data_IF_287403303367
#
_entry.id   IF_287403303367
#
_cell.length_a   1.000
_cell.length_b   1.000
_cell.length_c   1.000
_cell.angle_alpha   90.00
_cell.angle_beta   90.00
_cell.angle_gamma   90.00
#
_symmetry.space_group_name_H-M   'P 1'
#
loop_
_entity.id
_entity.type
_entity.pdbx_description
1 polymer ?
#
# COMPACT_ATOMS: atom_id res chain seq x y z
N UNK A 1 19.09 3.59 -22.87
CA UNK A 1 17.60 4.03 -22.13
C UNK A 1 17.17 2.68 -21.37
N UNK A 2 17.83 1.71 -20.29
CA UNK A 2 17.98 0.33 -19.78
C UNK A 2 17.78 0.27 -18.72
N UNK A 3 18.16 1.44 -17.88
CA UNK A 3 19.09 0.98 -16.44
C UNK A 3 17.34 1.28 -15.46
N UNK A 4 16.37 1.70 -16.01
CA UNK A 4 15.12 2.38 -15.41
C UNK A 4 14.21 1.41 -14.95
N UNK A 5 14.30 0.21 -15.93
CA UNK A 5 13.24 -1.23 -15.61
C UNK A 5 13.63 -1.83 -14.25
N UNK A 6 14.80 -2.30 -14.56
CA UNK A 6 15.73 -2.78 -13.81
C UNK A 6 15.27 -2.24 -12.10
N UNK A 7 15.34 -1.37 -11.99
CA UNK A 7 15.27 -0.54 -11.05
C UNK A 7 13.76 -0.43 -9.88
N UNK A 8 12.94 -0.54 -11.59
CA UNK A 8 11.53 -0.71 -11.01
C UNK A 8 11.37 -1.83 -10.50
N UNK A 9 11.47 -3.40 -11.05
CA UNK A 9 11.22 -4.32 -10.56
C UNK A 9 12.31 -4.48 -9.51
N UNK A 10 13.35 -4.00 -9.03
CA UNK A 10 13.81 -4.01 -7.75
C UNK A 10 12.36 -3.49 -6.51
N UNK A 11 12.32 -2.46 -6.64
CA UNK A 11 11.21 -1.58 -6.29
C UNK A 11 9.85 -2.48 -6.13
N UNK A 12 9.67 -3.17 -6.72
CA UNK A 12 8.30 -4.25 -6.86
C UNK A 12 8.31 -5.50 -6.76
N UNK A 13 9.85 -5.72 -5.73
CA UNK A 13 9.97 -7.05 -4.97
C UNK A 13 9.55 -6.93 -3.76
N UNK A 14 8.95 -7.96 -3.26
CA UNK A 14 8.37 -8.47 -2.18
C UNK A 14 9.95 -8.29 -0.87
N UNK A 15 11.12 -8.94 -1.32
CA UNK A 15 12.12 -9.27 -1.13
C UNK A 15 12.57 -7.47 -0.80
N UNK A 16 12.84 -6.73 -1.22
CA UNK A 16 12.81 -5.59 -1.16
C UNK A 16 12.82 -4.80 0.59
N UNK A 17 14.01 -4.86 1.39
CA UNK A 17 14.12 -4.40 2.29
C UNK A 17 13.21 -3.45 3.09
N UNK A 18 12.23 -2.72 2.29
CA UNK A 18 11.53 -1.42 3.02
C UNK A 18 10.89 -1.89 4.26
N UNK A 19 10.35 -3.03 4.94
CA UNK A 19 9.65 -3.13 6.03
C UNK A 19 8.14 -3.30 5.75
N UNK A 20 7.83 -3.24 4.82
CA UNK A 20 6.55 -3.47 4.27
C UNK A 20 5.45 -4.99 4.64
N UNK A 21 6.56 -5.77 4.59
CA UNK A 21 6.06 -7.36 5.00
C UNK A 21 5.38 -7.02 6.65
N UNK A 22 5.35 -6.28 7.79
CA UNK A 22 5.50 -6.48 8.36
C UNK A 22 3.45 -5.80 9.02
N UNK A 23 2.92 -5.58 8.08
CA UNK A 23 1.60 -4.92 8.39
C UNK A 23 0.44 -5.75 6.98
N UNK A 24 -0.35 -6.95 7.56
CA UNK A 24 -0.71 -7.34 6.82
C UNK A 24 -1.92 -6.70 6.44
N UNK A 25 -1.91 -5.32 6.42
CA UNK A 25 -2.88 -4.44 5.68
C UNK A 25 -4.42 -4.89 6.31
N UNK A 26 -4.47 -5.47 7.52
CA UNK A 26 -6.08 -5.53 8.12
C UNK A 26 -6.55 -7.04 7.68
N UNK A 27 -5.54 -7.66 6.57
CA UNK A 27 -6.34 -8.95 6.03
C UNK A 27 -6.14 -9.96 7.50
N UNK A 28 -5.49 -10.11 8.32
CA UNK A 28 -5.45 -11.26 9.86
C UNK A 28 -6.69 -10.84 10.51
N UNK A 29 -7.23 -9.22 10.21
CA UNK A 29 -8.29 -8.91 11.51
C UNK A 29 -9.67 -9.85 10.60
N UNK A 30 -9.46 -9.38 8.96
CA UNK A 30 -10.64 -9.73 8.48
C UNK A 30 -10.82 -11.20 8.02
N UNK A 31 -9.93 -12.15 8.50
CA UNK A 31 -9.83 -13.91 8.11
C UNK A 31 -10.14 -13.98 9.75
N UNK A 32 -10.04 -13.36 11.18
CA UNK A 32 -10.28 -13.98 12.42
C UNK A 32 -11.77 -13.30 12.42
N UNK A 33 -12.28 -12.15 11.30
CA UNK A 33 -13.65 -11.90 11.60
C UNK A 33 -14.58 -12.68 10.83
N UNK A 34 -14.03 -13.94 9.98
CA UNK A 34 -14.97 -14.67 9.43
C UNK A 34 -15.29 -13.52 7.74
N UNK A 35 -14.82 -13.06 7.74
CA UNK A 35 -14.60 -11.78 6.17
C UNK A 35 -13.92 -12.55 5.20
N UNK A 36 -13.00 -12.76 5.41
CA UNK A 36 -12.01 -13.97 4.54
C UNK A 36 -11.85 -15.13 4.57
N UNK A 37 -12.33 -16.15 3.92
CA UNK A 37 -12.53 -17.08 3.98
C UNK A 37 -11.90 -18.45 2.96
N UNK A 38 -11.86 -17.68 1.34
CA UNK A 38 -11.49 -18.24 0.56
C UNK A 38 -10.41 -16.97 -0.96
N UNK A 39 -9.95 -17.74 -1.57
CA UNK A 39 -9.81 -17.37 -2.68
C UNK A 39 -10.41 -16.06 -3.43
N UNK A 40 -11.83 -16.09 -3.60
CA UNK A 40 -12.92 -15.26 -4.16
C UNK A 40 -12.90 -13.97 -3.23
N UNK A 41 -13.18 -14.43 -2.00
CA UNK A 41 -13.48 -13.78 -0.72
C UNK A 41 -12.18 -12.39 -0.43
N UNK A 42 -10.68 -13.24 -0.80
CA UNK A 42 -9.59 -12.41 -0.47
C UNK A 42 -9.65 -11.55 -1.90
N UNK A 43 -10.38 -11.75 -2.87
CA UNK A 43 -10.36 -11.13 -4.30
C UNK A 43 -10.92 -10.01 -3.33
N UNK A 44 -11.97 -9.99 -3.11
CA UNK A 44 -13.08 -8.65 -3.06
C UNK A 44 -12.56 -7.86 -2.03
N UNK A 45 -11.79 -8.77 -0.84
CA UNK A 45 -10.97 -7.50 -0.03
C UNK A 45 -10.03 -6.94 -0.51
N UNK A 46 -9.32 -7.46 -1.02
CA UNK A 46 -7.97 -6.83 -1.94
C UNK A 46 -8.76 -5.56 -2.62
N UNK A 47 -9.56 -5.68 -3.74
CA UNK A 47 -10.22 -4.90 -3.88
C UNK A 47 -10.72 -3.91 -3.81
N UNK A 48 -11.50 -4.14 -2.83
CA UNK A 48 -12.21 -2.83 -1.42
C UNK A 48 -10.80 -2.29 -0.80
N UNK A 49 -9.88 -3.03 -0.81
CA UNK A 49 -8.64 -1.90 -0.51
C UNK A 49 -7.96 -1.52 -1.40
N UNK A 50 -7.79 -1.50 -2.57
CA UNK A 50 -7.30 -0.84 -3.45
C UNK A 50 -8.54 0.77 -3.65
N UNK A 51 -9.43 0.04 -3.66
CA UNK A 51 -10.34 1.99 -3.38
C UNK A 51 -10.03 2.21 -2.62
N UNK A 52 -9.47 2.32 -1.41
CA UNK A 52 -9.60 2.95 -0.13
C UNK A 52 -8.20 3.36 0.06
N UNK A 53 -7.36 2.67 1.37
CA UNK A 53 -6.14 3.32 1.46
C UNK A 53 -5.26 2.78 -0.32
N UNK A 54 -5.47 1.81 -1.04
CA UNK A 54 -4.52 1.59 -1.92
C UNK A 54 -4.50 3.16 -3.00
N UNK A 55 -5.80 3.63 -3.22
CA UNK A 55 -6.13 5.12 -4.17
C UNK A 55 -4.94 6.22 -3.26
N UNK A 56 -5.66 6.34 -2.03
CA UNK A 56 -4.46 7.16 -1.02
C UNK A 56 -3.20 6.89 -1.29
N UNK A 57 -2.30 6.03 -1.44
CA UNK A 57 -0.96 5.57 -1.24
C UNK A 57 -0.76 5.82 -2.59
N UNK A 58 -1.80 5.26 -3.99
CA UNK A 58 -1.27 5.46 -5.16
C UNK A 58 -1.29 7.28 -5.60
N UNK A 59 -1.99 7.83 -4.91
CA UNK A 59 -1.92 9.45 -5.11
C UNK A 59 -0.64 10.06 -4.39
N UNK A 60 -0.64 9.97 -3.37
CA UNK A 60 0.71 10.39 -2.70
C UNK A 60 2.04 9.72 -3.46
N UNK A 61 1.83 8.42 -4.01
CA UNK A 61 3.61 8.37 -4.93
C UNK A 61 3.11 9.10 -6.56
N UNK A 62 2.18 9.34 -6.90
CA UNK A 62 2.23 10.19 -8.09
C UNK A 62 1.95 11.67 -7.84
N UNK A 63 1.65 12.27 -6.22
CA UNK A 63 1.80 13.49 -6.46
C UNK A 63 3.98 13.54 -6.03
N UNK A 64 4.29 12.58 -5.35
CA UNK A 64 5.46 12.78 -5.51
C UNK A 64 6.75 12.59 -6.36
N UNK A 65 5.80 12.01 -7.13
CA UNK A 65 6.61 11.29 -8.74
C UNK A 65 6.55 12.52 -9.58
N UNK A 66 5.12 13.76 -8.89
CA UNK A 66 5.32 14.85 -10.08
C UNK A 66 5.82 16.49 -9.89
N UNK A 67 6.93 16.44 -8.23
CA UNK A 67 7.74 17.04 -7.30
C UNK A 67 7.55 17.69 -6.77
N UNK A 68 6.28 17.33 -5.99
CA UNK A 68 5.64 17.95 -4.67
C UNK A 68 6.13 17.85 -3.81
N UNK A 69 6.27 18.53 -2.45
CA UNK A 69 6.90 18.79 -1.36
C UNK A 69 7.12 17.43 -0.85
N UNK A 70 8.01 16.52 -0.38
CA UNK A 70 7.74 15.12 0.44
C UNK A 70 7.25 15.42 1.96
N UNK A 71 7.56 16.77 2.98
CA UNK A 71 7.44 16.63 3.86
C UNK A 71 5.91 17.37 3.79
N UNK A 72 5.56 18.11 3.11
CA UNK A 72 3.72 18.13 3.12
C UNK A 72 3.05 16.70 2.74
N UNK A 73 3.74 16.17 1.78
CA UNK A 73 2.90 14.76 1.59
C UNK A 73 3.04 13.31 2.92
N UNK A 74 4.08 13.75 3.66
CA UNK A 74 4.52 12.72 4.54
C UNK A 74 3.36 13.15 5.79
N UNK A 75 3.19 14.68 6.36
CA UNK A 75 1.85 14.72 7.12
C UNK A 75 1.13 14.61 6.00
N UNK A 76 0.45 15.04 5.05
CA UNK A 76 -0.63 14.24 4.03
C UNK A 76 -0.78 12.45 3.94
N UNK A 77 0.26 11.79 4.28
CA UNK A 77 -0.40 10.31 4.68
C UNK A 77 -0.60 10.04 6.40
N UNK A 78 0.46 10.54 6.90
CA UNK A 78 0.01 10.22 8.62
C UNK A 78 -1.40 11.01 8.98
N UNK A 79 -1.81 11.97 8.45
CA UNK A 79 -3.44 12.35 8.74
C UNK A 79 -4.71 11.61 8.35
N UNK A 80 -4.42 10.43 7.11
CA UNK A 80 -4.55 9.55 6.70
C UNK A 80 -4.38 7.48 7.20
N UNK A 81 -3.34 8.08 7.96
CA UNK A 81 -3.08 6.76 8.82
C UNK A 81 -4.01 6.51 10.13
N UNK A 82 -4.72 5.53 9.75
CA UNK A 82 -5.66 5.52 11.60
C UNK A 82 -5.03 5.79 12.05
N UNK A 83 -5.30 6.21 13.60
CA UNK A 83 -4.31 6.02 14.67
C UNK A 83 -4.55 4.20 15.21
N UNK A 84 -3.23 4.16 15.99
CA UNK A 84 -2.71 2.90 16.61
C UNK A 84 -4.36 2.16 17.23
N UNK A 85 -4.55 1.15 16.89
CA UNK A 85 -5.57 0.70 17.80
C UNK A 85 -5.25 0.30 19.03
#
# INVERSE_FOLDING_TARGET
MTGGFAALLVLADGRFPAGGHAHSGGAEAAVKAGRITDGPTLEEFCRGRLHTAGLTAAALAAAAAAGLDPLALDDAADARTPAPA
#
